data_IF_450651145066
#
_entry.id   IF_450651145066
#
_cell.length_a   1.000
_cell.length_b   1.000
_cell.length_c   1.000
_cell.angle_alpha   90.00
_cell.angle_beta   90.00
_cell.angle_gamma   90.00
#
_symmetry.space_group_name_H-M   'P 1'
#
loop_
_entity.id
_entity.type
_entity.pdbx_description
1 polymer ?
#
# COMPACT_ATOMS: atom_id res chain seq x y z
N UNK A 1 0.02 -16.19 -12.39
CA UNK A 1 1.44 -16.66 -12.57
C UNK A 1 2.29 -16.05 -13.07
N UNK A 2 2.11 -14.80 -12.32
CA UNK A 2 2.85 -13.09 -12.62
C UNK A 2 3.44 -13.04 -11.87
N UNK A 3 3.26 -13.03 -10.18
CA UNK A 3 4.52 -12.61 -9.26
C UNK A 3 5.43 -12.86 -9.31
N UNK A 4 5.92 -14.80 -9.31
CA UNK A 4 6.98 -15.22 -9.43
C UNK A 4 8.05 -15.20 -10.58
N UNK A 5 7.55 -14.72 -11.69
CA UNK A 5 8.30 -14.22 -12.80
C UNK A 5 8.85 -12.94 -12.57
N UNK A 6 7.72 -11.86 -11.74
CA UNK A 6 8.15 -10.72 -11.46
C UNK A 6 9.36 -10.45 -10.47
N UNK A 7 9.33 -11.59 -9.44
CA UNK A 7 10.58 -11.67 -8.45
C UNK A 7 11.69 -12.10 -9.47
N UNK A 8 11.45 -13.06 -10.64
CA UNK A 8 12.73 -13.71 -10.82
C UNK A 8 13.13 -12.98 -11.69
N UNK A 9 12.35 -11.85 -12.11
CA UNK A 9 13.17 -10.75 -12.90
C UNK A 9 14.01 -9.43 -12.17
N UNK A 10 13.94 -9.49 -11.02
CA UNK A 10 14.89 -8.89 -10.02
C UNK A 10 13.33 -7.69 -9.33
N UNK A 11 12.06 -7.86 -9.79
CA UNK A 11 11.60 -6.93 -9.53
C UNK A 11 10.89 -6.76 -8.04
N UNK A 12 10.75 -5.87 -7.43
CA UNK A 12 10.63 -5.68 -6.27
C UNK A 12 9.04 -5.06 -6.02
N UNK A 13 8.33 -5.50 -4.73
CA UNK A 13 7.53 -5.32 -4.63
C UNK A 13 7.12 -3.27 -4.07
N UNK A 14 6.28 -2.57 -4.12
CA UNK A 14 6.26 -1.44 -3.35
C UNK A 14 5.35 -0.55 -2.68
N UNK A 15 5.40 -0.54 -1.47
CA UNK A 15 4.57 -0.23 -0.59
C UNK A 15 4.68 0.72 0.06
N UNK A 16 3.54 1.45 0.70
CA UNK A 16 3.17 2.22 2.07
C UNK A 16 2.68 2.18 3.43
N UNK A 17 3.07 2.51 4.11
CA UNK A 17 2.47 2.45 5.55
C UNK A 17 0.62 2.26 5.92
N UNK A 18 -0.04 3.40 4.49
CA UNK A 18 -1.37 3.28 4.62
C UNK A 18 -1.75 2.06 3.78
N UNK A 19 -1.12 1.44 2.89
CA UNK A 19 -1.46 0.01 2.57
C UNK A 19 -1.12 -0.53 3.95
N UNK A 20 -0.24 -0.64 4.46
CA UNK A 20 0.16 -2.21 5.46
C UNK A 20 -1.23 -1.96 6.30
N UNK A 21 -1.63 -0.43 6.66
CA UNK A 21 -2.56 -0.13 7.90
C UNK A 21 -4.30 -0.70 7.31
N UNK A 22 -4.45 -0.05 5.98
CA UNK A 22 -5.34 -1.02 5.29
C UNK A 22 -5.73 -2.86 4.90
N UNK A 23 -4.16 -3.17 5.27
CA UNK A 23 -4.55 -4.50 5.03
C UNK A 23 -4.52 -4.96 6.38
N UNK A 24 -3.99 -4.31 7.30
CA UNK A 24 -3.59 -4.87 8.54
C UNK A 24 -5.54 -4.89 9.24
N UNK A 25 -5.96 -4.20 8.87
CA UNK A 25 -7.11 -3.27 9.12
C UNK A 25 -8.48 -4.78 8.63
N UNK A 26 -8.04 -5.10 7.86
CA UNK A 26 -9.00 -6.56 7.04
C UNK A 26 -8.25 -7.80 7.56
N UNK A 27 -7.41 -7.48 7.93
CA UNK A 27 -6.65 -8.98 8.29
C UNK A 27 -7.15 -8.91 10.15
N UNK A 28 -7.11 -8.02 10.71
CA UNK A 28 -7.74 -7.74 12.40
C UNK A 28 -9.04 -8.03 12.53
N UNK A 29 -10.21 -7.51 11.31
CA UNK A 29 -11.33 -7.78 11.05
C UNK A 29 -11.37 -9.19 11.12
N UNK A 30 -10.85 -9.97 10.26
CA UNK A 30 -11.20 -11.55 9.46
C UNK A 30 -10.47 -12.50 10.53
N UNK A 31 -9.41 -12.07 11.21
CA UNK A 31 -8.39 -13.01 11.27
C UNK A 31 -7.62 -13.45 12.79
N UNK A 32 -8.33 -11.91 13.19
CA UNK A 32 -8.41 -11.12 14.74
C UNK A 32 -6.72 -10.91 14.70
N UNK A 33 -6.24 -10.06 16.06
CA UNK A 33 -5.33 -9.52 16.52
C UNK A 33 -4.04 -10.15 16.18
N UNK A 34 -4.22 -11.77 16.22
CA UNK A 34 -2.32 -12.46 16.23
C UNK A 34 -2.12 -12.15 14.69
N UNK A 35 -3.05 -12.75 13.88
CA UNK A 35 -2.95 -13.13 12.64
C UNK A 35 -2.60 -11.57 11.94
N UNK A 36 -3.40 -10.62 12.07
CA UNK A 36 -3.05 -8.89 12.20
C UNK A 36 -1.75 -8.95 12.46
N UNK A 37 -0.77 -8.97 13.55
CA UNK A 37 0.21 -8.61 14.23
C UNK A 37 1.09 -9.43 13.38
N UNK A 38 1.21 -10.99 12.89
CA UNK A 38 2.18 -11.85 12.34
C UNK A 38 2.49 -11.56 11.17
N UNK A 39 1.06 -11.26 10.10
CA UNK A 39 1.75 -10.30 8.90
C UNK A 39 2.17 -9.44 8.57
N UNK A 40 1.93 -8.39 9.51
CA UNK A 40 2.92 -7.47 9.47
C UNK A 40 4.25 -7.61 9.45
N UNK A 41 4.78 -8.15 10.64
CA UNK A 41 6.01 -8.58 10.71
C UNK A 41 6.61 -9.41 9.66
N UNK A 42 5.43 -10.42 9.07
CA UNK A 42 6.54 -11.03 7.87
C UNK A 42 6.43 -10.01 6.43
N UNK A 43 5.81 -9.38 5.97
CA UNK A 43 5.92 -8.47 5.09
C UNK A 43 6.86 -7.16 5.45
N UNK A 44 7.09 -6.62 6.44
CA UNK A 44 8.11 -6.07 6.87
C UNK A 44 9.80 -6.88 6.37
N UNK A 45 9.69 -7.79 7.02
CA UNK A 45 10.67 -8.51 7.29
C UNK A 45 11.37 -9.32 5.82
N UNK A 46 10.14 -9.13 4.68
CA UNK A 46 10.87 -9.67 3.35
C UNK A 46 11.32 -8.52 2.40
N UNK A 47 12.39 -9.31 2.04
CA UNK A 47 13.31 -8.31 1.37
C UNK A 47 12.64 -8.16 0.11
N UNK A 48 11.71 -8.86 -0.70
CA UNK A 48 11.20 -8.04 -1.87
C UNK A 48 9.95 -7.33 -1.35
N UNK A 49 9.86 -6.72 -0.91
CA UNK A 49 9.48 -5.75 -0.44
C UNK A 49 9.86 -4.63 -0.12
N UNK A 50 9.90 -3.08 -0.78
CA UNK A 50 10.42 -1.93 -0.63
C UNK A 50 9.59 -1.19 0.12
N UNK A 51 9.62 -0.39 1.49
CA UNK A 51 8.58 0.09 1.53
C UNK A 51 9.05 1.69 1.69
N UNK A 52 8.26 2.80 1.26
CA UNK A 52 8.23 4.09 0.92
C UNK A 52 7.48 4.97 1.64
N UNK A 53 8.30 6.05 1.91
CA UNK A 53 7.83 7.00 2.94
C UNK A 53 6.73 7.53 2.28
N UNK A 54 5.73 8.14 3.39
CA UNK A 54 4.22 8.69 2.84
C UNK A 54 4.80 10.32 3.41
N UNK A 55 5.52 11.43 2.81
CA UNK A 55 4.94 12.87 3.70
C UNK A 55 3.88 13.58 3.12
N UNK A 56 3.64 14.61 4.42
CA UNK A 56 2.41 15.25 3.93
C UNK A 56 2.36 16.33 2.86
N UNK A 57 3.02 16.40 2.00
CA UNK A 57 3.53 17.13 0.81
C UNK A 57 2.98 16.00 -0.19
N UNK A 58 3.41 14.04 -0.48
CA UNK A 58 2.43 13.50 -1.45
C UNK A 58 1.10 13.52 -0.78
N UNK A 59 0.81 13.40 0.41
CA UNK A 59 -0.37 13.27 0.45
C UNK A 59 -1.63 14.63 0.07
N UNK A 60 -0.91 15.60 0.15
CA UNK A 60 -1.48 16.94 -0.69
C UNK A 60 -1.65 16.81 -2.29
N UNK A 61 -0.50 16.47 -2.46
CA UNK A 61 -0.48 16.11 -4.14
C UNK A 61 -1.68 15.31 -4.38
N UNK A 62 -1.54 13.67 -3.48
CA UNK A 62 -2.69 13.10 -3.71
C UNK A 62 -4.01 13.44 -3.98
N UNK A 63 -4.10 14.18 -2.73
CA UNK A 63 -5.52 14.71 -2.58
C UNK A 63 -6.45 15.51 -3.65
N UNK A 64 -5.54 16.54 -3.86
CA UNK A 64 -5.51 17.55 -5.34
C UNK A 64 -5.69 16.77 -6.80
N UNK A 65 -4.91 15.50 -6.64
CA UNK A 65 -4.75 15.05 -8.36
C UNK A 65 -5.80 14.11 -8.57
N UNK A 66 -6.17 13.76 -7.57
CA UNK A 66 -7.15 12.73 -7.81
C UNK A 66 -8.18 12.18 -6.97
N UNK A 67 -8.27 12.94 -5.45
CA UNK A 67 -9.51 12.79 -5.29
C UNK A 67 -10.51 13.98 -5.38
N UNK A 68 -10.11 15.07 -5.18
CA UNK A 68 -10.49 16.47 -5.85
C UNK A 68 -10.95 16.39 -7.55
N UNK A 69 -9.71 15.95 -7.62
CA UNK A 69 -10.19 15.86 -9.47
C UNK A 69 -11.18 14.73 -10.09
N UNK A 70 -11.33 13.53 -9.57
CA UNK A 70 -12.13 12.54 -9.61
C UNK A 70 -13.19 12.23 -8.81
N UNK A 71 -14.25 13.51 -8.03
CA UNK A 71 -15.24 13.47 -7.03
C UNK A 71 -16.14 12.26 -7.05
N UNK A 72 -16.04 12.07 -8.07
CA UNK A 72 -17.49 11.08 -8.60
C UNK A 72 -16.86 9.73 -8.78
N UNK A 73 -15.55 9.18 -8.12
CA UNK A 73 -15.21 7.94 -8.24
C UNK A 73 -14.55 7.63 -6.44
N UNK A 74 -14.75 6.58 -6.61
CA UNK A 74 -14.87 5.86 -5.10
C UNK A 74 -13.61 5.43 -4.84
N UNK A 75 -12.55 6.31 -4.98
CA UNK A 75 -11.23 6.12 -4.35
C UNK A 75 -10.99 6.42 -3.07
N UNK A 76 -10.05 5.62 -2.71
CA UNK A 76 -9.76 5.71 -1.12
C UNK A 76 -8.51 6.81 -1.13
N UNK A 77 -8.21 7.21 0.23
CA UNK A 77 -6.90 8.21 0.69
C UNK A 77 -5.72 6.79 -0.48
N UNK A 78 -5.76 5.66 0.64
CA UNK A 78 -4.65 4.58 -0.30
C UNK A 78 -4.39 4.74 -1.48
N UNK A 79 -5.66 4.15 -2.33
CA UNK A 79 -5.52 4.60 -3.94
C UNK A 79 -5.28 5.89 -3.94
N UNK A 80 -5.33 6.97 -3.49
CA UNK A 80 -4.72 8.35 -3.95
C UNK A 80 -3.32 8.31 -4.25
N UNK A 81 -2.89 8.06 -3.01
CA UNK A 81 -1.70 8.23 -2.25
C UNK A 81 -0.75 6.92 -3.25
N UNK A 82 -1.34 6.36 -3.69
CA UNK A 82 -0.45 5.04 -3.97
C UNK A 82 -0.11 5.37 -5.89
N UNK A 83 -1.25 6.24 -6.39
CA UNK A 83 -1.35 6.59 -7.74
C UNK A 83 -0.59 7.30 -7.96
N UNK A 84 -0.60 8.93 -7.00
CA UNK A 84 0.31 9.66 -6.81
C UNK A 84 1.74 9.11 -6.61
N UNK A 85 1.90 8.07 -5.69
CA UNK A 85 3.45 7.72 -5.79
C UNK A 85 4.35 6.70 -7.11
N UNK A 86 3.34 6.94 -7.49
CA UNK A 86 3.32 5.64 -9.23
C UNK A 86 3.38 6.65 -10.44
N UNK A 87 3.08 7.36 -10.12
CA UNK A 87 3.47 9.03 -11.12
C UNK A 87 4.81 9.44 -11.36
#
# INVERSE_FOLDING_TARGET
MTGRRFLESGGRWLGTALVLAEFHGHVLHRGGPAAARSVLSALLEDPLYQWRDVPVSLVRAAIAGWLDRFRDQRFSLTDAVSFELMR
#
